data_IF_125363435785
#
_entry.id   IF_125363435785
#
_cell.length_a   1.000
_cell.length_b   1.000
_cell.length_c   1.000
_cell.angle_alpha   90.00
_cell.angle_beta   90.00
_cell.angle_gamma   90.00
#
_symmetry.space_group_name_H-M   'P 1'
#
loop_
_entity.id
_entity.type
_entity.pdbx_description
1 polymer ?
#
# COMPACT_ATOMS: atom_id res chain seq x y z
N UNK A 1 11.82 2.49 -21.62
CA UNK A 1 12.71 1.88 -20.39
C UNK A 1 14.11 2.39 -19.61
N UNK A 2 14.32 4.04 -20.55
CA UNK A 2 15.56 4.39 -20.08
C UNK A 2 15.22 4.92 -19.06
N UNK A 3 13.97 5.72 -18.70
CA UNK A 3 14.00 6.56 -17.30
C UNK A 3 13.36 5.61 -16.14
N UNK A 4 13.64 4.53 -16.36
CA UNK A 4 13.27 3.19 -15.27
C UNK A 4 14.71 3.00 -14.89
N UNK A 5 15.85 2.70 -15.78
CA UNK A 5 17.29 2.32 -14.89
C UNK A 5 17.94 3.89 -14.69
N UNK A 6 17.36 5.09 -14.87
CA UNK A 6 17.56 5.80 -14.28
C UNK A 6 17.68 5.68 -12.65
N UNK A 7 16.44 5.40 -12.66
CA UNK A 7 15.78 5.38 -10.85
C UNK A 7 16.55 4.33 -10.20
N UNK A 8 17.08 3.18 -10.73
CA UNK A 8 18.03 2.54 -10.31
C UNK A 8 19.44 2.58 -9.94
N UNK A 9 19.64 3.97 -10.48
CA UNK A 9 21.18 4.61 -10.45
C UNK A 9 21.32 5.55 -9.59
N UNK A 10 20.36 6.07 -9.03
CA UNK A 10 19.81 7.03 -7.64
C UNK A 10 20.71 6.73 -6.67
N UNK A 11 22.13 6.90 -6.36
CA UNK A 11 22.74 6.49 -5.22
C UNK A 11 22.20 7.39 -4.03
N UNK A 12 20.68 7.51 -3.57
CA UNK A 12 20.34 7.98 -2.23
C UNK A 12 20.79 7.22 -1.00
N UNK A 13 21.77 8.00 -0.40
CA UNK A 13 22.13 8.06 1.05
C UNK A 13 21.50 8.49 1.71
N UNK A 14 21.56 8.00 3.16
CA UNK A 14 21.29 9.15 4.34
C UNK A 14 19.89 9.71 4.61
N UNK A 15 19.77 11.00 4.88
CA UNK A 15 18.31 11.63 4.80
C UNK A 15 17.47 11.98 3.61
N UNK A 16 18.21 11.60 2.60
CA UNK A 16 17.55 12.04 1.25
C UNK A 16 16.95 10.64 0.91
N UNK A 17 17.44 9.71 1.06
CA UNK A 17 16.64 8.27 1.03
C UNK A 17 15.46 8.30 1.85
N UNK A 18 15.42 8.74 2.90
CA UNK A 18 14.51 8.70 4.25
C UNK A 18 13.33 9.72 3.75
N UNK A 19 13.62 10.48 3.09
CA UNK A 19 12.48 11.88 2.99
C UNK A 19 11.85 11.33 1.36
N UNK A 20 12.60 10.49 0.33
CA UNK A 20 12.45 9.77 -0.75
C UNK A 20 11.30 9.00 -0.53
N UNK A 21 11.85 8.04 0.58
CA UNK A 21 10.86 7.05 0.73
C UNK A 21 9.19 7.47 1.73
N UNK A 22 9.71 8.41 2.46
CA UNK A 22 8.27 8.87 3.42
C UNK A 22 7.67 9.47 1.97
N UNK A 23 7.94 10.40 1.01
CA UNK A 23 7.48 11.11 -0.15
C UNK A 23 6.68 10.25 -1.00
N UNK A 24 7.69 8.77 -0.73
CA UNK A 24 6.46 7.75 -2.17
C UNK A 24 5.86 7.03 -1.30
N UNK A 25 5.93 6.82 -0.03
CA UNK A 25 4.54 6.45 0.93
C UNK A 25 3.56 7.05 1.00
N UNK A 26 3.69 8.51 1.11
CA UNK A 26 2.77 9.90 1.10
C UNK A 26 2.09 9.65 -0.64
N UNK A 27 2.83 9.82 -1.16
CA UNK A 27 2.18 9.47 -2.31
C UNK A 27 1.66 8.41 -3.06
N UNK A 28 1.80 7.03 -2.55
CA UNK A 28 1.09 5.73 -2.50
C UNK A 28 -0.08 6.52 -1.97
N UNK A 29 -0.19 6.93 -0.61
CA UNK A 29 -1.77 7.01 -0.05
C UNK A 29 -2.52 8.20 -0.68
N UNK A 30 -1.99 9.46 -0.83
CA UNK A 30 -2.46 10.25 -2.11
C UNK A 30 -3.20 9.25 -2.79
N UNK A 31 -2.73 9.08 -3.46
CA UNK A 31 -3.01 8.34 -5.05
C UNK A 31 -4.41 7.27 -4.61
N UNK A 32 -4.12 6.46 -3.52
CA UNK A 32 -4.84 5.13 -3.36
C UNK A 32 -6.15 5.96 -2.57
N UNK A 33 -6.44 7.09 -1.90
CA UNK A 33 -7.33 7.92 -1.45
C UNK A 33 -8.60 8.80 -2.53
N UNK A 34 -7.49 9.08 -3.45
CA UNK A 34 -8.28 9.65 -4.82
C UNK A 34 -9.09 8.31 -6.00
N UNK A 35 -8.33 7.05 -5.89
CA UNK A 35 -8.96 6.12 -6.69
C UNK A 35 -10.12 5.85 -5.93
N UNK A 36 -9.71 5.19 -4.38
CA UNK A 36 -11.34 5.24 -3.65
C UNK A 36 -12.25 5.83 -3.90
N UNK A 37 -11.60 7.36 -3.72
CA UNK A 37 -12.72 8.35 -4.31
C UNK A 37 -13.15 8.21 -5.22
N UNK A 38 -13.00 8.23 -6.80
CA UNK A 38 -13.32 7.89 -7.88
C UNK A 38 -14.22 6.40 -8.20
N UNK A 39 -13.62 5.41 -7.37
CA UNK A 39 -14.42 4.41 -7.19
C UNK A 39 -15.71 4.40 -6.26
N UNK A 40 -15.54 4.97 -5.51
CA UNK A 40 -16.83 5.23 -5.10
C UNK A 40 -18.01 5.99 -5.54
N UNK A 41 -17.66 7.51 -6.08
CA UNK A 41 -18.49 7.97 -7.02
C UNK A 41 -19.05 7.03 -8.13
N UNK A 42 -17.88 5.86 -9.32
CA UNK A 42 -18.39 5.40 -10.14
C UNK A 42 -19.36 4.29 -9.54
N UNK A 43 -19.46 4.08 -8.43
CA UNK A 43 -20.22 2.88 -7.82
C UNK A 43 -21.55 3.63 -7.77
N UNK A 44 -21.54 4.90 -6.73
CA UNK A 44 -22.78 5.31 -6.65
C UNK A 44 -23.60 5.57 -7.99
N UNK A 45 -23.05 6.35 -9.10
CA UNK A 45 -23.60 6.25 -10.65
C UNK A 45 -24.42 5.20 -10.78
N UNK A 46 -23.29 3.80 -10.38
CA UNK A 46 -23.61 2.60 -11.12
C UNK A 46 -25.41 2.37 -10.52
N UNK A 47 -24.96 2.59 -9.22
CA UNK A 47 -26.59 2.13 -8.22
C UNK A 47 -27.80 3.11 -8.64
N UNK A 48 -27.40 4.27 -9.29
CA UNK A 48 -28.62 5.11 -9.33
C UNK A 48 -29.03 4.82 -10.68
N UNK A 49 -28.16 4.28 -11.72
CA UNK A 49 -28.72 3.77 -12.86
C UNK A 49 -28.88 2.77 -13.32
N UNK A 50 -28.94 1.78 -12.22
CA UNK A 50 -29.78 1.02 -11.84
C UNK A 50 -30.63 0.88 -11.14
N UNK A 51 -31.37 1.64 -10.37
CA UNK A 51 -32.46 2.32 -10.24
C UNK A 51 -33.28 2.97 -10.52
N UNK A 52 -32.80 3.69 -11.58
CA UNK A 52 -33.70 3.76 -13.09
C UNK A 52 -34.07 3.24 -14.36
N UNK A 53 -33.33 2.18 -14.34
CA UNK A 53 -33.22 1.43 -15.00
C UNK A 53 -34.64 0.31 -14.46
N UNK A 54 -34.89 -0.51 -13.50
CA UNK A 54 -35.78 -0.97 -12.06
C UNK A 54 -36.89 0.07 -12.54
N UNK A 55 -36.90 1.42 -12.07
CA UNK A 55 -38.24 1.85 -12.49
C UNK A 55 -38.99 1.79 -13.60
N UNK A 56 -37.78 1.74 -14.88
CA UNK A 56 -38.82 1.43 -16.01
C UNK A 56 -39.00 -0.29 -16.67
N UNK A 57 -38.67 -1.11 -15.67
CA UNK A 57 -39.23 -2.10 -16.30
C UNK A 57 -40.34 -2.84 -15.08
N UNK A 58 -41.82 -2.73 -15.97
CA UNK A 58 -42.62 -3.68 -15.12
C UNK A 58 -42.07 -4.67 -14.77
N UNK A 59 -42.79 -5.31 -13.43
CA UNK A 59 -42.36 -6.50 -12.66
C UNK A 59 -43.40 -8.14 -13.07
N UNK A 60 -44.31 -7.30 -13.79
CA UNK A 60 -45.63 -8.38 -14.32
C UNK A 60 -45.16 -8.49 -15.90
N UNK A 61 -45.03 -7.63 -16.31
CA UNK A 61 -44.49 -7.78 -18.36
C UNK A 61 -42.99 -8.82 -18.20
N UNK A 62 -42.23 -8.31 -17.18
CA UNK A 62 -40.53 -8.74 -18.00
C UNK A 62 -39.60 -9.01 -16.72
N UNK A 63 -40.40 -9.91 -15.69
CA UNK A 63 -40.19 -10.64 -14.45
C UNK A 63 -38.89 -10.97 -14.56
N UNK A 64 -38.28 -11.69 -15.65
CA UNK A 64 -36.72 -12.19 -15.34
C UNK A 64 -35.76 -10.94 -15.44
N UNK A 65 -36.21 -9.83 -16.35
CA UNK A 65 -35.03 -8.88 -16.67
C UNK A 65 -34.95 -7.59 -14.78
N UNK A 66 -36.37 -7.80 -14.56
CA UNK A 66 -36.11 -6.79 -12.85
C UNK A 66 -35.54 -8.06 -12.05
N UNK A 67 -35.88 -9.33 -12.10
CA UNK A 67 -34.81 -9.94 -11.12
C UNK A 67 -33.61 -9.86 -10.88
N UNK A 68 -32.80 -9.92 -12.70
CA UNK A 68 -31.79 -9.31 -13.00
C UNK A 68 -31.19 -8.65 -12.19
N UNK A 69 -31.94 -7.11 -12.35
CA UNK A 69 -31.29 -5.41 -12.23
C UNK A 69 -31.42 -5.70 -10.07
N UNK A 70 -32.09 -6.47 -9.83
CA UNK A 70 -32.61 -6.28 -8.24
C UNK A 70 -31.56 -6.96 -7.73
N UNK A 71 -31.13 -8.09 -8.43
CA UNK A 71 -29.85 -9.01 -8.00
C UNK A 71 -28.55 -8.25 -7.76
N UNK A 72 -28.39 -7.56 -9.05
CA UNK A 72 -27.00 -6.78 -9.50
C UNK A 72 -27.29 -5.38 -7.92
N UNK A 73 -28.78 -4.67 -8.30
CA UNK A 73 -28.18 -4.04 -6.78
C UNK A 73 -27.93 -4.32 -6.10
N UNK A 74 -28.70 -5.28 -5.45
CA UNK A 74 -28.88 -5.92 -3.95
C UNK A 74 -27.23 -6.33 -3.68
N UNK A 75 -26.37 -6.84 -4.94
CA UNK A 75 -25.15 -7.09 -4.46
C UNK A 75 -24.64 -5.79 -4.63
N UNK A 76 -24.29 -4.98 -5.73
CA UNK A 76 -23.99 -3.50 -5.19
C UNK A 76 -23.96 -2.84 -3.99
N UNK A 77 -25.00 -3.11 -3.22
CA UNK A 77 -25.57 -2.49 -2.06
C UNK A 77 -24.76 -3.16 -1.08
N UNK A 78 -25.25 -4.32 -1.57
CA UNK A 78 -24.73 -5.64 -0.03
C UNK A 78 -22.93 -5.80 0.07
N UNK A 79 -21.94 -4.98 -1.20
CA UNK A 79 -20.57 -4.90 -0.99
C UNK A 79 -20.41 -3.87 -0.50
N UNK A 80 -20.87 -3.52 1.07
CA UNK A 80 -20.01 -2.66 1.94
C UNK A 80 -19.02 -1.88 1.26
N UNK A 81 -19.24 -0.61 1.24
CA UNK A 81 -18.03 0.37 0.84
C UNK A 81 -17.03 0.10 2.03
N UNK A 82 -15.78 -0.85 1.85
CA UNK A 82 -14.83 -1.22 3.09
C UNK A 82 -14.21 0.20 2.91
N UNK A 83 -14.44 0.63 3.89
CA UNK A 83 -13.60 1.99 4.30
C UNK A 83 -12.60 2.11 4.85
N UNK A 84 -11.91 0.33 5.31
CA UNK A 84 -11.04 0.01 5.66
C UNK A 84 -10.00 -0.31 4.34
N UNK A 85 -8.35 0.43 4.76
CA UNK A 85 -7.50 0.19 3.45
C UNK A 85 -7.63 -1.43 3.39
N UNK A 86 -7.64 -1.87 2.19
CA UNK A 86 -7.73 -3.67 1.98
C UNK A 86 -6.01 -4.45 2.34
N UNK A 87 -6.04 -5.56 2.56
CA UNK A 87 -4.59 -5.75 3.03
C UNK A 87 -3.76 -5.76 2.12
N UNK A 88 -4.17 -5.55 0.43
CA UNK A 88 -3.60 -5.71 -0.64
C UNK A 88 -3.01 -3.87 -0.93
N UNK A 89 -3.38 -2.75 0.08
CA UNK A 89 -3.09 -1.53 -0.07
C UNK A 89 -2.31 -1.53 1.10
N UNK A 90 -2.54 -2.20 2.44
CA UNK A 90 -1.03 -2.14 3.01
C UNK A 90 0.16 -3.23 2.47
N UNK A 91 -0.25 -4.42 1.39
CA UNK A 91 0.72 -4.72 0.84
C UNK A 91 1.51 -3.92 -0.24
N UNK A 92 0.61 -3.40 -0.92
CA UNK A 92 1.19 -2.37 -2.08
C UNK A 92 2.57 -1.07 -1.11
N UNK A 93 2.15 -0.38 -0.12
CA UNK A 93 2.29 0.31 0.50
C UNK A 93 3.83 -0.17 1.20
N UNK A 94 3.77 -1.50 1.40
CA UNK A 94 5.16 -2.19 1.58
C UNK A 94 6.05 -2.32 0.55
N UNK A 95 5.39 -3.29 -0.40
CA UNK A 95 6.26 -3.28 -1.50
C UNK A 95 6.68 -2.66 -2.49
N UNK A 96 5.87 -1.43 -2.48
CA UNK A 96 6.54 -0.50 -3.53
C UNK A 96 7.23 0.08 -3.13
N UNK A 97 7.91 0.51 -2.09
CA UNK A 97 9.17 1.46 -1.48
C UNK A 97 10.50 0.26 -1.27
N UNK A 98 10.09 -0.89 -1.10
CA UNK A 98 11.50 -2.15 -0.85
C UNK A 98 11.69 -2.58 -2.27
N UNK A 99 10.47 -2.51 -3.46
CA UNK A 99 11.56 -2.55 -4.63
C UNK A 99 11.92 -1.32 -4.82
N UNK A 100 11.57 -0.03 -4.77
CA UNK A 100 12.25 1.10 -5.21
C UNK A 100 13.82 1.18 -4.80
N UNK A 101 13.98 0.65 -3.80
CA UNK A 101 14.98 1.45 -2.74
C UNK A 101 15.72 -0.05 -2.40
N UNK A 102 15.52 -1.11 -2.92
CA UNK A 102 16.18 -2.32 -2.82
C UNK A 102 17.45 -2.26 -2.26
N UNK A 103 18.18 -1.71 -3.12
CA UNK A 103 19.53 -1.73 -3.47
C UNK A 103 20.74 -0.29 -2.21
N UNK A 104 19.25 0.35 -1.78
CA UNK A 104 19.79 1.29 -1.21
C UNK A 104 20.45 1.10 0.33
N UNK A 105 21.42 1.39 0.88
CA UNK A 105 21.75 1.65 2.37
C UNK A 105 21.51 2.98 2.98
N UNK A 106 21.07 2.97 4.51
CA UNK A 106 20.77 3.61 4.79
C UNK A 106 21.65 4.29 5.75
N UNK A 107 22.50 3.82 6.26
CA UNK A 107 23.30 3.81 6.92
C UNK A 107 24.31 2.71 7.15
N UNK A 108 25.41 2.94 7.75
CA UNK A 108 26.91 2.30 8.00
C UNK A 108 26.64 2.81 9.18
N UNK A 109 27.07 1.62 10.22
CA UNK A 109 27.33 1.49 11.79
C UNK A 109 28.34 0.61 11.98
N UNK A 110 29.49 1.51 13.13
CA UNK A 110 30.24 0.72 13.22
C UNK A 110 29.53 -0.99 13.97
N UNK A 111 30.48 -2.13 13.40
CA UNK A 111 30.42 -4.07 14.09
C UNK A 111 29.81 -3.30 15.32
N UNK A 112 30.62 -2.67 16.30
CA UNK A 112 30.01 -3.00 17.81
C UNK A 112 28.68 -2.59 18.26
N UNK A 113 28.45 -1.24 17.41
CA UNK A 113 26.63 -0.78 17.60
C UNK A 113 25.46 -2.38 17.49
N UNK A 114 26.11 -3.24 16.65
CA UNK A 114 25.27 -4.38 16.59
C UNK A 114 25.62 -5.51 17.40
N UNK A 115 26.20 -5.42 18.40
CA UNK A 115 26.65 -6.40 19.06
C UNK A 115 25.10 -7.46 20.04
N UNK A 116 24.61 -6.14 20.89
CA UNK A 116 23.69 -6.63 21.12
C UNK A 116 22.76 -7.74 20.75
N UNK A 117 22.53 -7.13 19.08
CA UNK A 117 21.32 -7.53 18.52
C UNK A 117 21.77 -8.70 17.13
N UNK A 118 23.01 -8.99 16.99
CA UNK A 118 23.46 -9.51 16.44
C UNK A 118 23.40 -11.41 16.44
N UNK A 119 22.44 -11.42 17.74
CA UNK A 119 21.55 -12.90 18.22
C UNK A 119 20.56 -12.73 17.56
N UNK A 120 19.77 -11.76 17.00
CA UNK A 120 18.51 -11.98 16.84
C UNK A 120 18.12 -11.89 15.50
N UNK A 121 19.30 -10.89 14.82
CA UNK A 121 19.48 -10.28 13.24
C UNK A 121 19.73 -11.35 12.27
N UNK A 122 19.96 -12.71 11.90
CA UNK A 122 20.75 -12.78 10.55
C UNK A 122 20.78 -11.90 9.44
N UNK A 123 22.40 -11.40 9.53
CA UNK A 123 22.84 -10.48 8.83
C UNK A 123 22.49 -11.37 7.10
N UNK A 124 22.71 -11.27 6.41
CA UNK A 124 22.80 -11.44 4.68
C UNK A 124 24.52 -11.80 3.91
N UNK A 125 25.09 -10.77 5.22
CA UNK A 125 26.40 -11.22 4.52
C UNK A 125 27.13 -11.05 6.08
N UNK A 126 28.35 -11.72 6.08
CA UNK A 126 29.14 -11.58 6.33
C UNK A 126 30.15 -10.21 7.19
N UNK A 127 30.27 -9.90 8.25
CA UNK A 127 30.91 -8.47 9.15
C UNK A 127 32.09 -8.48 9.03
N UNK A 128 32.72 -8.71 7.86
CA UNK A 128 34.04 -8.58 7.37
C UNK A 128 34.59 -7.48 7.35
N UNK A 129 34.14 -6.48 7.56
CA UNK A 129 34.82 -4.75 7.39
C UNK A 129 33.74 -4.37 9.10
N UNK A 130 34.50 -3.34 9.79
CA UNK A 130 34.54 -2.66 10.67
C UNK A 130 32.96 -1.85 11.29
N UNK A 131 32.67 -2.18 9.76
CA UNK A 131 30.99 -1.38 9.34
C UNK A 131 29.92 -2.45 8.79
N UNK A 132 29.23 -2.58 9.40
CA UNK A 132 27.74 -2.57 9.16
C UNK A 132 27.39 -1.79 7.77
N UNK A 133 26.89 -2.15 6.89
CA UNK A 133 25.77 -1.47 5.89
C UNK A 133 24.45 -2.03 6.60
N UNK A 134 23.33 -0.76 6.85
CA UNK A 134 22.23 -1.47 7.03
C UNK A 134 21.31 -1.09 5.32
N UNK A 135 20.89 -2.34 4.72
CA UNK A 135 19.80 -1.94 3.64
C UNK A 135 18.70 -1.32 4.11
N UNK A 136 18.29 -0.70 2.94
CA UNK A 136 16.40 0.15 3.17
C UNK A 136 15.92 -1.02 3.42
N UNK A 137 15.85 -2.35 2.82
CA UNK A 137 14.49 -3.74 3.14
C UNK A 137 14.65 -3.29 5.03
N UNK A 138 15.70 -3.50 5.45
CA UNK A 138 15.78 -4.00 6.66
C UNK A 138 15.01 -2.58 7.90
N UNK A 139 15.69 -1.46 7.58
CA UNK A 139 14.86 -0.36 8.05
C UNK A 139 13.14 -0.19 7.99
N UNK A 140 12.28 -0.33 6.92
CA UNK A 140 11.70 0.07 6.17
C UNK A 140 10.90 -1.22 6.86
N UNK A 141 11.45 -2.17 7.21
CA UNK A 141 10.33 -3.29 7.84
C UNK A 141 10.31 -3.10 9.16
N UNK A 142 11.31 -1.94 10.45
CA UNK A 142 11.20 -2.01 11.47
C UNK A 142 10.29 -0.37 11.54
N UNK A 143 10.50 0.41 10.62
CA UNK A 143 9.56 1.70 10.80
C UNK A 143 8.04 1.08 10.77
N UNK A 144 7.61 0.38 9.49
CA UNK A 144 6.65 0.10 9.61
C UNK A 144 6.18 -1.15 10.74
N UNK A 145 7.26 -1.98 11.05
CA UNK A 145 6.16 -2.36 12.05
C UNK A 145 5.87 -1.73 13.43
N UNK A 146 6.48 -0.22 13.68
CA UNK A 146 6.20 0.60 14.38
C UNK A 146 5.20 1.61 14.17
N UNK A 147 5.28 1.88 12.77
CA UNK A 147 3.79 2.63 12.14
C UNK A 147 2.71 1.63 12.51
N UNK A 148 2.55 0.47 12.27
CA UNK A 148 1.78 -0.37 12.58
C UNK A 148 1.28 -0.54 14.07
N UNK A 149 1.91 -0.20 14.69
CA UNK A 149 1.78 -0.98 16.30
C UNK A 149 0.95 0.25 17.31
N UNK A 150 2.19 2.03 16.29
CA UNK A 150 1.54 3.23 16.57
C UNK A 150 0.03 3.41 16.07
N UNK A 151 -0.59 3.13 14.84
CA UNK A 151 -1.53 2.99 13.91
C UNK A 151 -2.74 1.85 15.10
N UNK A 152 -2.00 0.81 15.44
CA UNK A 152 -3.17 0.01 16.07
C UNK A 152 -3.39 0.92 17.87
N UNK A 153 -2.57 1.52 17.90
CA UNK A 153 -2.85 2.19 19.41
C UNK A 153 -3.35 3.13 19.38
N UNK A 154 -3.33 4.05 18.30
CA UNK A 154 -3.87 5.28 17.90
C UNK A 154 -5.20 5.10 17.78
N UNK A 155 -6.07 4.02 16.99
CA UNK A 155 -7.36 4.21 16.33
C UNK A 155 -7.91 2.76 16.77
N UNK A 156 -7.86 2.75 18.30
CA UNK A 156 -8.61 1.36 19.12
C UNK A 156 -9.79 2.16 19.77
#
# INVERSE_FOLDING_TARGET
MEYLNALYHLQLSGPGLFLAAFMTDWFVMVFAKTIFRLYKRYKTREIIKLKEELKKVDMKDDFPKYAKLNRQLTHLQKTKQVSKPSRIWSFLRFLVPALIFRNCWICTAPANFWTPIQRAVKFPHPIEEDKVKVGFIFFWGVVRALNNKVFALVYK
#
